data_IF_327502990716
#
_entry.id   IF_327502990716
#
_cell.length_a   1.000
_cell.length_b   1.000
_cell.length_c   1.000
_cell.angle_alpha   90.00
_cell.angle_beta   90.00
_cell.angle_gamma   90.00
#
_symmetry.space_group_name_H-M   'P 1'
#
loop_
_entity.id
_entity.type
_entity.pdbx_description
1 polymer ?
#
# COMPACT_ATOMS: atom_id res chain seq x y z
N UNK A 1 2.86 17.02 10.32
CA UNK A 1 3.28 17.63 9.62
C UNK A 1 1.70 18.37 8.43
N UNK A 2 1.99 19.19 7.76
CA UNK A 2 0.26 19.74 6.80
C UNK A 2 0.94 19.48 5.65
N UNK A 3 -0.76 19.41 4.72
CA UNK A 3 -0.15 19.55 3.38
C UNK A 3 -1.16 20.04 2.65
N UNK A 4 -1.02 21.31 1.64
CA UNK A 4 -2.52 21.30 0.56
C UNK A 4 -1.83 21.93 -0.98
N UNK A 5 -2.57 22.18 -1.13
CA UNK A 5 -2.79 22.62 -3.03
C UNK A 5 -3.22 23.61 -2.96
N UNK A 6 -2.94 25.18 -4.00
CA UNK A 6 -3.97 26.11 -3.81
C UNK A 6 -4.47 26.41 -2.26
N UNK A 7 -5.94 26.45 -2.56
CA UNK A 7 -6.35 27.17 -1.29
C UNK A 7 -7.01 25.67 -0.53
N UNK A 8 -6.82 24.88 -0.92
CA UNK A 8 -7.63 23.31 -0.73
C UNK A 8 -6.43 22.57 0.39
N UNK A 9 -6.65 22.85 1.84
CA UNK A 9 -5.88 21.74 2.92
C UNK A 9 -6.53 20.38 2.91
N UNK A 10 -5.67 19.49 2.35
CA UNK A 10 -5.64 18.18 1.93
C UNK A 10 -5.54 17.40 3.93
N UNK A 11 -4.41 17.71 4.26
CA UNK A 11 -4.48 17.46 5.98
C UNK A 11 -3.67 18.26 6.63
N UNK A 12 -4.19 18.63 8.18
CA UNK A 12 -3.38 19.28 9.04
C UNK A 12 -2.91 18.85 10.10
N UNK A 13 -1.97 19.18 10.59
CA UNK A 13 -0.91 18.63 11.68
C UNK A 13 -1.08 16.80 11.97
N UNK A 14 -0.80 16.18 11.18
CA UNK A 14 -0.95 15.01 11.15
C UNK A 14 0.77 14.50 11.73
N UNK A 15 0.01 13.23 12.53
CA UNK A 15 1.62 12.90 13.79
C UNK A 15 1.47 11.32 13.38
N UNK A 16 2.76 10.27 13.38
CA UNK A 16 2.43 8.89 13.54
C UNK A 16 3.49 8.58 13.89
N UNK A 17 3.83 7.79 14.07
CA UNK A 17 5.16 6.92 13.56
C UNK A 17 4.67 5.37 13.64
N UNK A 18 5.24 4.91 12.13
CA UNK A 18 5.55 3.73 11.60
C UNK A 18 5.88 2.80 12.67
N UNK A 19 5.06 2.12 13.77
CA UNK A 19 5.67 0.77 14.31
C UNK A 19 6.68 -0.31 13.55
N UNK A 20 7.83 -0.77 14.48
CA UNK A 20 8.11 -2.23 13.60
C UNK A 20 7.38 -3.33 14.12
N UNK A 21 7.47 -3.50 12.58
CA UNK A 21 6.54 -4.96 12.34
C UNK A 21 5.33 -4.45 11.83
N UNK A 22 5.00 -3.41 12.02
CA UNK A 22 3.63 -2.69 11.93
C UNK A 22 3.16 -2.88 10.51
N UNK A 23 1.68 -2.87 10.34
CA UNK A 23 1.31 -3.08 9.04
C UNK A 23 -0.08 -2.07 9.36
N UNK A 24 0.31 -0.56 8.40
CA UNK A 24 -0.58 0.57 8.55
C UNK A 24 -1.37 0.64 7.26
N UNK A 25 -3.04 0.22 7.63
CA UNK A 25 -3.94 0.54 6.87
C UNK A 25 -4.21 1.92 6.66
N UNK A 26 -4.03 2.36 5.05
CA UNK A 26 -4.36 3.80 5.16
C UNK A 26 -6.04 4.09 4.25
N UNK A 27 -6.85 4.67 5.22
CA UNK A 27 -8.33 4.80 4.53
C UNK A 27 -8.87 6.05 4.46
N UNK A 28 -9.75 6.48 3.22
CA UNK A 28 -10.34 7.68 3.27
C UNK A 28 -10.35 7.94 1.88
N UNK A 29 -11.89 9.24 1.96
CA UNK A 29 -11.94 9.07 0.82
C UNK A 29 -11.33 9.40 -0.57
N UNK A 30 -11.39 9.67 -2.46
CA UNK A 30 -10.69 9.91 -2.96
C UNK A 30 -10.14 11.22 -3.08
N UNK A 31 -8.80 11.53 -3.22
CA UNK A 31 -8.26 12.90 -3.15
C UNK A 31 -8.37 13.15 -1.87
N UNK A 32 -8.28 12.78 -0.63
CA UNK A 32 -8.04 13.48 0.40
C UNK A 32 -6.87 13.85 0.90
N UNK A 33 -6.06 13.30 -0.03
CA UNK A 33 -4.14 13.17 -0.03
C UNK A 33 -3.38 11.73 0.34
N UNK A 34 -4.12 10.84 0.34
CA UNK A 34 -3.45 9.33 0.82
C UNK A 34 -2.22 9.20 -0.02
N UNK A 35 -2.48 9.61 -1.48
CA UNK A 35 -1.42 9.17 -2.53
C UNK A 35 -0.36 10.11 -2.49
N UNK A 36 -0.50 11.51 -1.83
CA UNK A 36 0.34 12.84 -1.62
C UNK A 36 1.26 12.16 -0.40
N UNK A 37 0.44 11.65 0.47
CA UNK A 37 1.22 11.28 1.83
C UNK A 37 2.58 10.38 1.51
N UNK A 38 1.83 9.12 0.29
CA UNK A 38 3.32 7.78 -0.44
C UNK A 38 4.50 8.83 -0.99
N UNK A 39 3.93 9.76 -1.84
CA UNK A 39 4.71 10.88 -2.43
C UNK A 39 5.62 11.67 -1.51
N UNK A 40 5.41 11.95 0.09
CA UNK A 40 5.79 13.19 0.66
C UNK A 40 7.30 12.01 1.02
N UNK A 41 6.39 10.51 1.40
CA UNK A 41 7.58 9.72 2.30
C UNK A 41 8.50 9.08 1.16
N UNK A 42 7.82 9.04 -0.19
CA UNK A 42 9.05 9.14 -1.24
C UNK A 42 9.91 9.77 -1.42
N UNK A 43 9.58 11.09 -0.93
CA UNK A 43 10.75 12.42 -0.98
C UNK A 43 10.47 12.98 -2.33
N UNK A 44 9.38 12.68 -3.07
CA UNK A 44 8.80 13.11 -4.20
C UNK A 44 7.85 14.56 -4.29
N UNK A 45 7.62 14.78 -3.01
CA UNK A 45 6.87 16.06 -2.82
C UNK A 45 7.11 15.92 -1.33
N UNK A 46 6.88 17.36 -1.14
CA UNK A 46 7.25 18.16 0.55
C UNK A 46 6.13 18.48 1.47
N UNK A 47 6.19 18.75 2.61
CA UNK A 47 5.05 19.36 3.84
C UNK A 47 5.34 20.73 3.58
N UNK A 48 4.20 21.01 3.38
CA UNK A 48 4.24 22.56 3.71
C UNK A 48 4.38 23.18 5.20
N UNK A 49 3.83 22.20 6.10
CA UNK A 49 4.99 22.31 7.27
C UNK A 49 4.93 20.96 8.03
N UNK A 50 6.12 21.49 9.00
CA UNK A 50 6.45 20.16 9.52
C UNK A 50 7.55 18.86 9.01
N UNK A 51 7.92 17.92 9.36
CA UNK A 51 8.75 16.75 8.29
C UNK A 51 8.25 15.12 8.00
N UNK A 52 8.65 14.59 7.03
CA UNK A 52 9.01 13.27 7.33
C UNK A 52 10.53 13.06 7.34
N UNK A 53 10.32 11.77 8.36
CA UNK A 53 11.71 11.42 8.81
C UNK A 53 11.68 9.96 8.60
N UNK A 54 12.40 9.49 7.69
CA UNK A 54 13.09 8.39 7.35
C UNK A 54 14.33 7.78 7.69
N UNK A 55 14.31 6.58 8.48
CA UNK A 55 15.40 6.18 9.17
C UNK A 55 16.11 5.39 7.69
N UNK A 56 17.41 5.59 8.37
CA UNK A 56 19.06 5.68 7.68
C UNK A 56 18.66 4.32 7.04
N UNK A 57 18.40 3.31 7.86
CA UNK A 57 18.23 1.86 7.26
C UNK A 57 17.33 1.32 6.81
N UNK A 58 16.48 2.45 6.70
CA UNK A 58 14.81 1.87 5.67
C UNK A 58 15.40 2.12 3.85
N UNK A 59 15.07 0.81 3.35
CA UNK A 59 14.80 0.42 2.12
C UNK A 59 13.41 0.73 1.74
N UNK A 60 12.81 1.41 1.23
CA UNK A 60 11.48 1.82 0.81
C UNK A 60 11.46 1.11 -0.85
N UNK A 61 10.58 0.40 -0.50
CA UNK A 61 10.19 -0.29 -1.61
C UNK A 61 8.60 0.25 -2.00
N UNK A 62 8.33 0.71 -3.36
CA UNK A 62 7.13 1.74 -3.65
C UNK A 62 6.81 1.42 -5.05
N UNK A 63 5.79 0.45 -5.04
CA UNK A 63 4.95 0.82 -6.49
C UNK A 63 4.04 1.49 -6.39
N UNK A 64 4.75 2.29 -7.36
CA UNK A 64 3.43 3.39 -8.27
C UNK A 64 2.88 3.07 -9.24
N UNK A 65 1.42 3.05 -9.38
CA UNK A 65 0.54 2.96 -10.17
C UNK A 65 1.39 3.02 -11.77
N UNK A 66 2.35 4.00 -11.68
CA UNK A 66 3.06 4.47 -12.45
C UNK A 66 4.19 3.41 -13.54
N UNK A 67 4.12 2.69 -12.76
CA UNK A 67 4.84 0.98 -13.11
C UNK A 67 6.13 1.29 -14.30
N UNK A 68 7.61 0.18 -13.14
CA UNK A 68 8.22 0.18 -13.76
C UNK A 68 8.19 -1.02 -15.55
N UNK A 69 8.17 -0.20 -16.47
CA UNK A 69 7.94 -0.92 -17.99
C UNK A 69 8.53 -2.50 -17.48
N UNK A 70 7.29 -3.57 -17.31
CA UNK A 70 8.25 -4.45 -17.47
C UNK A 70 8.37 -5.26 -18.68
N UNK A 71 9.70 -5.71 -19.13
CA UNK A 71 9.82 -6.23 -19.95
C UNK A 71 9.13 -6.67 -21.05
N UNK A 72 8.09 -6.72 -22.64
CA UNK A 72 7.47 -7.37 -22.94
C UNK A 72 7.68 -8.47 -23.27
N UNK A 73 9.05 -8.32 -24.02
CA UNK A 73 9.74 -9.49 -24.58
C UNK A 73 9.67 -10.95 -23.75
N UNK A 74 10.27 -10.58 -22.41
CA UNK A 74 10.35 -11.95 -21.07
C UNK A 74 9.02 -12.17 -20.76
N UNK A 75 9.33 -13.61 -20.47
CA UNK A 75 8.12 -14.82 -19.66
C UNK A 75 7.61 -14.01 -17.81
N UNK A 76 7.04 -14.23 -17.89
CA UNK A 76 6.51 -14.12 -16.47
C UNK A 76 7.37 -14.82 -15.10
N UNK A 77 7.88 -15.65 -15.60
CA UNK A 77 8.98 -16.18 -15.02
C UNK A 77 10.19 -15.73 -15.15
N UNK A 78 10.98 -14.98 -15.85
CA UNK A 78 11.99 -14.68 -16.22
C UNK A 78 12.01 -13.28 -15.83
N UNK A 79 11.14 -12.17 -15.61
CA UNK A 79 10.84 -11.04 -15.03
C UNK A 79 10.57 -11.14 -13.74
N UNK A 80 10.03 -11.79 -13.09
CA UNK A 80 9.77 -12.00 -11.44
C UNK A 80 11.53 -12.52 -11.06
N UNK A 81 11.70 -13.39 -12.29
CA UNK A 81 13.06 -14.28 -11.11
C UNK A 81 14.10 -14.01 -11.93
N UNK A 82 14.46 -13.29 -12.54
CA UNK A 82 15.68 -12.96 -13.30
C UNK A 82 16.45 -13.88 -13.78
N UNK A 83 15.87 -14.86 -14.02
CA UNK A 83 16.06 -16.25 -14.34
C UNK A 83 16.88 -16.96 -13.35
N UNK A 84 17.06 -16.65 -12.18
CA UNK A 84 17.26 -17.97 -11.20
C UNK A 84 16.15 -18.64 -10.84
N UNK A 85 17.12 -19.83 -10.80
CA UNK A 85 15.94 -21.07 -10.24
C UNK A 85 15.76 -21.02 -8.57
N UNK A 86 16.33 -20.58 -8.09
CA UNK A 86 16.36 -19.54 -6.25
C UNK A 86 16.04 -18.44 -6.16
N UNK A 87 15.14 -18.26 -5.41
CA UNK A 87 14.97 -16.64 -4.72
C UNK A 87 15.40 -16.13 -3.32
N UNK A 88 16.46 -15.25 -3.34
CA UNK A 88 16.26 -15.18 -1.76
C UNK A 88 15.86 -14.15 -1.20
N UNK A 89 14.65 -14.80 -0.26
CA UNK A 89 13.42 -13.86 0.54
C UNK A 89 14.03 -13.33 1.62
N UNK A 90 14.84 -12.19 2.14
CA UNK A 90 15.09 -12.17 3.06
C UNK A 90 16.21 -13.32 3.67
N UNK A 91 15.77 -13.95 4.50
CA UNK A 91 16.84 -15.02 5.32
C UNK A 91 16.37 -16.35 4.49
N UNK A 92 15.16 -16.58 4.03
CA UNK A 92 14.65 -17.78 3.15
C UNK A 92 14.60 -18.22 2.25
N UNK A 93 15.09 -18.97 1.79
CA UNK A 93 14.93 -19.47 0.07
C UNK A 93 14.31 -20.41 -0.70
N UNK A 94 14.11 -19.98 -1.64
CA UNK A 94 12.69 -20.54 -1.90
C UNK A 94 12.94 -20.59 -3.64
N UNK A 95 12.20 -21.96 -4.06
CA UNK A 95 12.25 -22.05 -5.76
C UNK A 95 12.08 -21.53 -6.51
N UNK A 96 12.12 -20.44 -7.65
CA UNK A 96 11.43 -19.52 -8.20
C UNK A 96 10.06 -19.86 -8.47
N UNK A 97 10.38 -21.06 -9.49
CA UNK A 97 8.72 -21.50 -10.16
C UNK A 97 7.61 -21.51 -8.63
N UNK A 98 7.94 -22.06 -7.68
CA UNK A 98 6.79 -22.27 -6.50
C UNK A 98 6.40 -20.66 -6.24
N UNK A 99 7.41 -19.83 -5.72
CA UNK A 99 6.93 -18.31 -5.54
C UNK A 99 6.26 -17.70 -6.99
N UNK A 100 6.22 -17.85 -7.87
CA UNK A 100 5.79 -17.44 -9.10
C UNK A 100 4.15 -17.95 -9.44
N UNK A 101 4.02 -19.16 -8.84
CA UNK A 101 2.98 -19.99 -8.67
C UNK A 101 1.87 -19.37 -7.68
N UNK A 102 2.33 -18.90 -6.52
CA UNK A 102 2.05 -18.46 -5.52
C UNK A 102 0.93 -17.11 -6.23
N UNK A 103 1.03 -16.35 -7.16
CA UNK A 103 0.31 -14.74 -7.68
C UNK A 103 -0.26 -15.83 -8.77
N UNK A 104 -0.87 -17.25 -8.54
CA UNK A 104 -1.56 -17.67 -9.74
C UNK A 104 -1.20 -18.09 -11.01
N UNK A 105 0.06 -17.97 -11.07
CA UNK A 105 0.91 -18.50 -12.30
C UNK A 105 1.43 -19.68 -12.04
N UNK A 106 0.72 -20.83 -12.33
CA UNK A 106 1.12 -22.32 -12.20
C UNK A 106 1.16 -22.76 -14.19
N UNK A 107 2.42 -23.98 -14.10
CA UNK A 107 2.81 -24.42 -15.07
C UNK A 107 3.17 -24.00 -16.35
N UNK A 108 2.58 -23.79 -17.67
CA UNK A 108 2.72 -23.03 -18.41
C UNK A 108 2.72 -21.69 -18.81
N UNK A 109 1.97 -21.06 -17.59
CA UNK A 109 1.38 -19.59 -17.74
C UNK A 109 2.69 -19.33 -17.07
N UNK A 110 3.37 -19.54 -16.49
CA UNK A 110 5.23 -18.72 -16.16
C UNK A 110 5.46 -18.89 -17.31
N UNK A 111 5.26 -19.31 -19.04
CA UNK A 111 6.14 -19.10 -20.13
C UNK A 111 5.47 -17.93 -20.71
N UNK A 112 4.07 -17.72 -20.23
CA UNK A 112 3.36 -16.53 -21.08
C UNK A 112 4.46 -14.81 -21.09
N UNK A 113 5.00 -14.80 -22.40
CA UNK A 113 5.47 -13.27 -22.64
C UNK A 113 4.42 -12.24 -21.96
N UNK A 114 5.06 -11.12 -21.33
CA UNK A 114 4.50 -9.92 -20.43
C UNK A 114 3.63 -9.40 -21.20
N UNK A 115 3.90 -9.14 -22.79
CA UNK A 115 3.29 -8.58 -23.96
C UNK A 115 1.62 -8.72 -24.03
N UNK A 116 1.83 -10.02 -23.43
CA UNK A 116 0.29 -10.73 -23.65
C UNK A 116 -0.45 -10.62 -22.33
N UNK A 117 0.34 -10.32 -21.63
CA UNK A 117 -0.80 -10.28 -20.14
C UNK A 117 -2.24 -9.28 -20.10
N UNK A 118 -2.93 -9.43 -19.15
CA UNK A 118 -3.93 -8.45 -19.20
C UNK A 118 -3.56 -7.69 -18.00
N UNK A 119 -3.97 -6.95 -17.78
CA UNK A 119 -4.45 -5.71 -16.63
C UNK A 119 -3.91 -6.58 -15.10
N UNK A 120 -4.82 -7.95 -14.86
CA UNK A 120 -4.91 -8.02 -13.69
C UNK A 120 -3.54 -9.01 -13.12
N UNK A 121 -3.09 -9.50 -14.23
CA UNK A 121 -2.22 -10.83 -14.74
C UNK A 121 -0.81 -9.73 -14.50
N UNK A 122 -0.85 -8.37 -15.06
CA UNK A 122 0.44 -7.52 -15.22
C UNK A 122 0.41 -7.04 -13.58
N UNK A 123 -0.76 -6.58 -12.52
CA UNK A 123 -0.36 -6.19 -11.84
C UNK A 123 -0.17 -7.38 -10.82
N UNK A 124 -0.20 -8.26 -10.92
CA UNK A 124 0.10 -9.66 -10.00
C UNK A 124 1.60 -9.89 -10.88
N UNK A 125 2.16 -9.65 -11.52
CA UNK A 125 3.75 -9.75 -11.72
C UNK A 125 4.19 -8.62 -11.37
N UNK A 126 4.13 -7.41 -11.25
CA UNK A 126 4.56 -5.71 -10.08
C UNK A 126 4.08 -6.54 -8.90
N UNK A 127 3.27 -6.56 -8.55
CA UNK A 127 3.64 -7.39 -7.22
C UNK A 127 4.04 -8.52 -6.57
N UNK A 128 4.06 -9.56 -7.27
CA UNK A 128 5.77 -10.52 -7.16
C UNK A 128 7.10 -9.80 -7.17
N UNK A 129 7.18 -9.13 -8.29
CA UNK A 129 8.74 -8.50 -8.14
C UNK A 129 8.80 -7.93 -7.09
N UNK A 130 7.89 -6.70 -6.68
CA UNK A 130 8.48 -5.76 -5.66
C UNK A 130 8.75 -6.41 -4.14
N UNK A 131 7.73 -7.85 -3.82
CA UNK A 131 7.59 -8.14 -2.68
C UNK A 131 9.44 -9.45 -2.96
N UNK A 132 9.82 -9.55 -3.83
CA UNK A 132 11.19 -10.28 -4.13
C UNK A 132 12.32 -9.16 -3.78
N UNK A 133 11.96 -7.81 -3.83
CA UNK A 133 13.22 -6.71 -4.08
C UNK A 133 13.93 -6.45 -2.98
N UNK A 134 13.16 -6.59 -1.53
CA UNK A 134 13.42 -6.77 -0.13
C UNK A 134 14.22 -5.36 0.69
N UNK A 135 12.79 -4.21 0.46
CA UNK A 135 12.45 -3.76 1.05
C UNK A 135 12.46 -4.32 2.33
N UNK A 136 12.75 -2.67 3.47
CA UNK A 136 12.06 -3.37 4.60
C UNK A 136 10.83 -2.76 5.44
N UNK A 137 10.38 -1.35 4.51
CA UNK A 137 9.13 -0.55 4.33
C UNK A 137 8.89 -1.28 3.12
N UNK A 138 7.30 -1.85 2.79
CA UNK A 138 6.24 -1.64 1.71
C UNK A 138 5.63 -0.35 1.37
N UNK A 139 5.46 0.41 0.49
CA UNK A 139 4.42 1.04 0.40
C UNK A 139 3.38 0.90 -0.94
N UNK A 140 2.32 0.35 -0.49
CA UNK A 140 1.41 -0.49 -1.53
C UNK A 140 0.17 0.41 -1.91
N UNK A 141 0.13 1.16 -2.48
CA UNK A 141 -1.48 1.76 -3.27
C UNK A 141 -2.17 1.13 -3.93
N UNK A 142 -3.27 0.78 -3.15
CA UNK A 142 -4.66 0.23 -4.08
C UNK A 142 -4.03 -1.31 -4.04
N UNK A 143 -3.08 -2.42 -3.75
CA UNK A 143 -2.36 -3.40 -4.11
C UNK A 143 -3.90 -4.67 -4.25
N UNK A 144 -5.05 -4.04 -3.85
CA UNK A 144 -6.14 -5.19 -3.68
C UNK A 144 -6.89 -4.82 -5.33
N UNK A 145 -7.05 -4.09 -6.05
CA UNK A 145 -7.59 -3.55 -7.25
C UNK A 145 -7.52 -5.16 -8.36
N UNK A 146 -8.18 -5.38 -8.93
CA UNK A 146 -8.28 -6.71 -10.36
C UNK A 146 -7.77 -7.87 -9.59
N UNK A 147 -7.64 -8.44 -8.15
CA UNK A 147 -7.04 -9.26 -7.66
C UNK A 147 -8.16 -9.86 -7.50
N UNK A 148 -8.30 -11.50 -7.86
CA UNK A 148 -8.60 -13.06 -7.88
C UNK A 148 -8.45 -13.40 -6.36
N UNK A 149 -9.35 -13.90 -5.80
CA UNK A 149 -9.10 -14.61 -4.18
C UNK A 149 -7.79 -14.97 -3.75
N UNK A 150 -7.19 -15.85 -4.63
CA UNK A 150 -5.87 -16.40 -4.45
C UNK A 150 -5.24 -15.90 -4.54
N UNK A 151 -5.09 -15.21 -5.44
CA UNK A 151 -3.84 -13.77 -5.40
C UNK A 151 -4.13 -12.49 -4.29
N UNK A 152 -5.24 -12.41 -3.91
CA UNK A 152 -5.32 -11.57 -2.28
C UNK A 152 -4.89 -12.40 -1.34
N UNK A 153 -5.31 -13.85 -1.25
CA UNK A 153 -4.62 -14.52 -0.08
C UNK A 153 -3.52 -14.27 -0.43
N UNK A 154 -2.76 -14.97 -0.82
CA UNK A 154 -1.28 -14.58 -1.21
C UNK A 154 -0.23 -13.17 -0.78
N UNK A 155 -1.02 -12.58 -1.29
CA UNK A 155 -0.92 -10.76 -0.74
C UNK A 155 -0.80 -10.66 0.76
N UNK A 156 -2.07 -11.18 1.20
CA UNK A 156 -1.96 -11.28 2.51
C UNK A 156 -1.24 -11.88 3.81
N UNK A 157 -0.99 -13.34 2.95
CA UNK A 157 0.45 -14.48 3.45
C UNK A 157 1.51 -13.63 3.69
N UNK A 158 1.77 -12.85 2.07
CA UNK A 158 2.94 -12.20 2.39
C UNK A 158 3.19 -11.26 3.10
N UNK A 159 2.20 -10.40 3.47
CA UNK A 159 2.05 -9.33 4.34
C UNK A 159 2.31 -9.94 5.76
N UNK A 160 2.00 -10.90 6.01
CA UNK A 160 2.00 -11.60 7.47
C UNK A 160 3.42 -11.66 7.62
N UNK A 161 3.84 -12.45 7.10
CA UNK A 161 5.45 -12.94 6.79
C UNK A 161 5.91 -12.09 6.34
N UNK A 162 5.97 -10.96 6.77
CA UNK A 162 6.91 -9.71 5.98
C UNK A 162 7.62 -9.10 7.13
N UNK A 163 8.84 -9.22 7.14
CA UNK A 163 9.44 -9.30 8.40
C UNK A 163 9.87 -7.64 8.67
N UNK A 164 9.13 -6.73 7.56
CA UNK A 164 9.28 -5.02 7.96
C UNK A 164 7.92 -4.72 8.44
N UNK A 165 8.15 -3.64 7.84
CA UNK A 165 6.68 -2.54 8.18
C UNK A 165 6.03 -2.72 6.51
N UNK A 166 5.06 -2.22 6.45
CA UNK A 166 3.86 -2.24 5.61
C UNK A 166 2.84 -0.43 5.63
N UNK A 167 2.86 -0.01 4.25
CA UNK A 167 1.65 0.92 4.52
C UNK A 167 0.91 0.45 3.39
N UNK A 168 -0.55 0.61 3.71
CA UNK A 168 -1.15 0.11 2.42
C UNK A 168 -2.50 0.89 2.17
N UNK A 169 -1.98 1.59 1.24
CA UNK A 169 -4.02 2.23 1.37
C UNK A 169 -4.77 1.53 0.34
N UNK A 170 -6.10 1.00 1.09
CA UNK A 170 -6.76 0.46 -0.28
C UNK A 170 -8.46 0.81 0.57
N UNK A 171 -9.41 0.19 -0.16
CA UNK A 171 -10.40 0.59 -0.21
C UNK A 171 -11.07 -0.98 0.27
N UNK A 172 -10.35 -1.91 0.47
CA UNK A 172 -10.83 -3.36 0.93
C UNK A 172 -10.98 -3.39 2.48
N UNK A 173 -12.35 -3.08 2.79
CA UNK A 173 -12.28 -3.55 3.93
C UNK A 173 -12.27 -4.65 5.07
N UNK A 174 -12.14 -6.14 4.42
CA UNK A 174 -12.10 -6.89 4.97
C UNK A 174 -10.71 -7.26 4.71
N UNK A 175 -10.38 -7.01 3.57
CA UNK A 175 -8.16 -7.03 3.44
C UNK A 175 -7.52 -6.44 4.79
N UNK A 176 -8.42 -5.26 4.83
CA UNK A 176 -7.38 -4.41 6.05
C UNK A 176 -7.40 -4.46 7.33
N UNK A 177 -8.98 -5.42 7.36
CA UNK A 177 -9.04 -5.89 8.69
C UNK A 177 -8.32 -7.23 8.90
N UNK A 178 -7.97 -7.92 8.23
CA UNK A 178 -6.98 -9.49 8.22
C UNK A 178 -5.39 -8.76 8.50
N UNK A 179 -4.99 -7.60 7.71
CA UNK A 179 -3.85 -7.54 7.61
C UNK A 179 -3.56 -6.23 8.55
N UNK A 180 -3.99 -5.33 8.61
CA UNK A 180 -3.81 -4.00 9.58
C UNK A 180 -3.83 -3.96 10.55
N UNK A 181 -2.72 -3.98 11.50
CA UNK A 181 -2.10 -3.67 12.83
C UNK A 181 -2.51 -2.32 13.62
N UNK A 182 -2.90 -1.21 12.60
CA UNK A 182 -3.06 0.18 12.75
C UNK A 182 -3.70 0.76 11.59
N UNK A 183 -4.77 1.89 11.81
CA UNK A 183 -5.37 2.78 10.84
C UNK A 183 -4.92 4.06 10.72
N UNK A 184 -5.04 4.61 9.53
CA UNK A 184 -4.69 6.15 9.55
C UNK A 184 -5.71 6.41 8.66
N UNK A 185 -6.50 7.18 9.34
CA UNK A 185 -7.78 7.66 8.58
C UNK A 185 -8.05 8.94 8.32
N UNK A 186 -8.18 9.10 7.22
CA UNK A 186 -8.99 10.16 6.55
C UNK A 186 -9.91 10.82 6.86
N UNK A 187 -10.36 10.94 7.77
CA UNK A 187 -11.65 11.34 8.13
C UNK A 187 -12.65 12.22 7.44
N UNK A 188 -12.21 13.41 6.71
CA UNK A 188 -12.51 14.36 5.69
C UNK A 188 -11.82 15.90 6.69
N UNK A 189 -12.54 16.90 6.55
CA UNK A 189 -12.44 18.15 6.86
C UNK A 189 -10.85 18.11 6.89
N UNK A 190 -10.09 17.51 6.83
CA UNK A 190 -8.32 17.77 6.56
C UNK A 190 -8.15 17.27 7.72
N UNK A 191 -8.94 16.45 8.55
CA UNK A 191 -8.51 15.75 10.04
C UNK A 191 -8.29 14.25 9.43
N UNK A 192 -7.02 13.91 10.02
CA UNK A 192 -6.54 12.44 9.92
C UNK A 192 -6.35 12.02 11.22
N UNK A 193 -7.17 10.60 10.94
CA UNK A 193 -6.97 9.78 12.85
C UNK A 193 -6.00 8.54 12.61
N UNK A 194 -5.00 8.76 13.44
CA UNK A 194 -4.44 7.65 13.88
C UNK A 194 -4.92 6.38 14.87
N UNK A 195 -4.97 5.42 15.00
CA UNK A 195 -5.88 4.40 15.61
C UNK A 195 -4.94 3.12 15.46
N UNK A 196 -4.63 2.25 16.32
CA UNK A 196 -4.23 1.49 16.91
C UNK A 196 -5.29 0.28 16.89
N UNK A 197 -5.42 -0.94 15.89
CA UNK A 197 -5.81 -2.16 15.71
C UNK A 197 -6.43 -2.40 14.64
N UNK A 198 -7.20 -3.46 14.23
CA UNK A 198 -7.77 -3.66 12.87
C UNK A 198 -8.83 -2.42 12.24
N UNK A 199 -9.01 -2.98 11.46
CA UNK A 199 -10.11 -1.72 10.28
C UNK A 199 -11.72 -2.08 11.15
N UNK A 200 -12.31 -3.16 11.76
CA UNK A 200 -13.62 -3.18 12.77
C UNK A 200 -13.08 -2.61 13.77
N UNK A 201 -12.23 -2.71 14.47
CA UNK A 201 -11.84 -1.66 15.67
C UNK A 201 -12.19 -0.37 15.65
N UNK A 202 -11.56 0.24 14.81
CA UNK A 202 -11.57 1.88 14.33
C UNK A 202 -12.67 2.43 13.72
N UNK A 203 -13.45 0.97 13.15
CA UNK A 203 -14.92 1.50 13.01
C UNK A 203 -16.14 1.81 14.05
N UNK A 204 -15.81 0.67 14.83
CA UNK A 204 -16.56 0.81 16.32
C UNK A 204 -16.29 2.10 17.18
N UNK A 205 -14.43 2.58 17.26
CA UNK A 205 -14.29 3.52 17.94
C UNK A 205 -15.02 5.19 17.18
N UNK A 206 -14.94 4.91 15.90
CA UNK A 206 -15.62 5.79 15.09
C UNK A 206 -17.00 6.68 15.34
N UNK A 207 -17.45 5.01 15.13
CA UNK A 207 -19.31 5.38 15.55
C UNK A 207 -19.34 5.65 16.83
N UNK A 208 -18.28 5.17 17.62
CA UNK A 208 -18.52 5.77 19.57
C UNK A 208 -18.28 7.66 19.66
N UNK A 209 -17.63 8.02 18.58
CA UNK A 209 -16.84 9.70 19.05
C UNK A 209 -17.68 10.62 18.15
N UNK A 210 -18.33 9.58 16.47
CA UNK A 210 -19.19 10.89 15.49
C UNK A 210 -20.82 10.37 15.69
N UNK A 211 -21.15 9.12 16.43
CA UNK A 211 -22.16 9.24 16.59
C UNK A 211 -22.90 8.86 15.72
N UNK A 212 -24.17 9.35 15.31
CA UNK A 212 -25.45 8.75 14.26
C UNK A 212 -24.55 9.54 12.68
N UNK A 213 -24.19 10.53 13.22
CA UNK A 213 -23.30 11.13 12.14
C UNK A 213 -22.27 10.39 11.69
N UNK A 214 -21.29 9.74 11.96
CA UNK A 214 -20.66 8.50 11.39
C UNK A 214 -21.65 8.07 10.21
N UNK A 215 -22.79 7.47 10.03
CA UNK A 215 -23.67 6.63 8.91
C UNK A 215 -24.15 8.04 7.67
N UNK A 216 -23.96 9.00 7.70
CA UNK A 216 -24.12 9.80 6.94
C UNK A 216 -22.95 10.18 5.63
N UNK A 217 -23.70 9.97 4.57
CA UNK A 217 -22.25 9.94 3.25
C UNK A 217 -22.43 11.92 3.46
N UNK A 218 -21.12 12.07 4.16
CA UNK A 218 -20.62 13.39 3.97
C UNK A 218 -19.90 13.91 2.04
N UNK A 219 -19.97 14.93 1.92
CA UNK A 219 -19.43 15.27 0.99
C UNK A 219 -18.11 16.31 1.13
N UNK A 220 -16.97 15.50 0.56
CA UNK A 220 -15.40 15.63 1.15
C UNK A 220 -16.11 17.44 1.48
N UNK A 221 -15.58 17.94 2.44
CA UNK A 221 -15.46 19.47 2.94
C UNK A 221 -13.76 19.81 3.34
N UNK A 222 -12.71 20.35 2.57
CA UNK A 222 -11.59 20.68 2.51
C UNK A 222 -11.88 22.55 3.08
N UNK A 223 -10.92 22.29 4.19
CA UNK A 223 -10.57 23.66 5.17
C UNK A 223 -10.33 24.78 3.88
N UNK A 224 -10.40 25.72 4.03
CA UNK A 224 -9.41 26.83 2.99
C UNK A 224 -8.01 26.83 3.73
N UNK A 225 -6.80 27.39 3.00
CA UNK A 225 -5.68 27.43 3.73
C UNK A 225 -5.75 28.89 3.99
N UNK A 226 -5.80 29.19 5.72
CA UNK A 226 -5.27 30.25 5.91
C UNK A 226 -4.10 30.51 6.04
N UNK A 227 -3.76 31.52 4.79
CA UNK A 227 -2.31 32.46 4.80
C UNK A 227 -2.46 32.99 5.85
N UNK A 228 -1.43 32.90 7.01
CA UNK A 228 -1.06 33.70 7.73
C UNK A 228 0.54 34.66 7.43
#
# INVERSE_FOLDING_TARGET
>A
MSKGYGDRLLFEKMNFLLPPGGIVGIIGPNGAGKTTLFKMITGQETADSGQVRVGETVKLAYVDQSRASLDPEKSIWEVISGGQDVLQLGNVSVKSRAYVARFNFSGTDQQKQVANLSGGERNRVHLACMLKEGGNVLLLDEPTNDLDVNTMRALEEALENFAGCAVVISHDRWFLDRVATHILAFEGDSSVVWFEGGYSDYEADRKRRLGAESERPHRIKYRQLTRV
#
